data_IF_590026645988
#
_entry.id   IF_590026645988
#
_cell.length_a   1.000
_cell.length_b   1.000
_cell.length_c   1.000
_cell.angle_alpha   90.00
_cell.angle_beta   90.00
_cell.angle_gamma   90.00
#
_symmetry.space_group_name_H-M   'P 1'
#
loop_
_entity.id
_entity.type
_entity.pdbx_description
1 polymer ?
#
# COMPACT_ATOMS: atom_id res chain seq x y z
N UNK A 1 1.82 -3.61 14.92
CA UNK A 1 3.25 -2.79 15.29
C UNK A 1 3.82 -2.86 14.04
N UNK A 2 4.75 -3.83 13.73
CA UNK A 2 5.96 -4.24 13.20
C UNK A 2 5.23 -4.05 11.58
N UNK A 3 4.29 -4.13 10.98
CA UNK A 3 3.63 -4.00 9.40
C UNK A 3 3.33 -2.53 9.02
N UNK A 4 3.36 -1.63 9.88
CA UNK A 4 3.31 -0.25 10.26
C UNK A 4 4.55 0.36 9.84
N UNK A 5 5.35 0.27 10.95
CA UNK A 5 7.35 0.49 11.13
C UNK A 5 7.61 0.33 9.60
N UNK A 6 7.58 -0.76 9.60
CA UNK A 6 8.15 -1.11 8.00
C UNK A 6 7.59 -0.31 6.61
N UNK A 7 6.26 0.09 6.76
CA UNK A 7 6.12 0.79 5.57
C UNK A 7 6.29 1.94 5.75
N UNK A 8 6.50 2.58 7.03
CA UNK A 8 7.02 3.90 7.34
C UNK A 8 8.53 4.38 6.93
N UNK A 9 9.15 3.15 6.70
CA UNK A 9 10.62 3.05 6.17
C UNK A 9 11.11 3.49 4.54
N UNK A 10 8.94 3.35 4.07
CA UNK A 10 9.27 2.75 2.71
C UNK A 10 9.32 4.29 1.82
N UNK A 11 10.52 4.75 0.96
CA UNK A 11 11.19 6.15 0.72
C UNK A 11 10.11 6.61 -0.61
N UNK A 12 10.26 7.87 -0.91
CA UNK A 12 9.25 8.41 -1.67
C UNK A 12 9.52 8.03 -2.93
N UNK A 13 8.73 7.77 -3.90
CA UNK A 13 8.94 7.44 -5.15
C UNK A 13 9.13 5.96 -4.98
N UNK A 14 8.86 4.91 -4.05
CA UNK A 14 9.06 3.60 -3.78
C UNK A 14 7.51 2.78 -3.86
N UNK A 15 7.39 2.16 -4.23
CA UNK A 15 6.40 1.10 -3.67
C UNK A 15 6.76 -0.39 -2.96
N UNK A 16 6.29 -1.28 -2.19
CA UNK A 16 6.14 -2.29 -2.11
C UNK A 16 5.39 -3.11 -2.14
N UNK A 17 5.12 -4.56 -1.97
CA UNK A 17 4.18 -5.35 -1.81
C UNK A 17 3.88 -5.51 -0.66
N UNK A 18 2.18 -5.95 -0.69
CA UNK A 18 2.19 -6.53 0.48
C UNK A 18 2.49 -8.13 1.12
N UNK A 19 3.12 -8.91 0.21
CA UNK A 19 3.47 -10.17 0.40
C UNK A 19 5.31 -9.24 0.95
N UNK A 20 5.72 -8.43 0.36
CA UNK A 20 7.21 -8.12 1.10
C UNK A 20 7.19 -7.49 1.76
N UNK A 21 6.28 -6.54 2.56
CA UNK A 21 6.21 -6.03 3.66
C UNK A 21 5.50 -7.02 4.63
N UNK A 22 5.08 -8.47 4.26
CA UNK A 22 4.54 -9.38 5.22
C UNK A 22 5.77 -9.94 5.92
N UNK A 23 6.76 -10.23 4.68
CA UNK A 23 8.13 -10.99 4.24
C UNK A 23 9.31 -10.02 5.50
N UNK A 24 9.24 -8.91 5.74
CA UNK A 24 9.42 -7.85 6.28
C UNK A 24 9.35 -8.10 8.12
N UNK A 25 8.19 -8.18 7.85
CA UNK A 25 7.49 -8.52 9.46
C UNK A 25 7.99 -9.87 9.95
N UNK A 26 8.21 -10.65 9.09
CA UNK A 26 8.87 -12.23 9.46
C UNK A 26 7.71 -13.05 9.03
N UNK A 27 6.89 -12.85 8.55
CA UNK A 27 6.00 -14.00 8.07
C UNK A 27 5.85 -14.02 6.04
N UNK A 28 6.42 -14.65 4.98
CA UNK A 28 6.39 -14.78 3.82
C UNK A 28 4.89 -15.03 3.51
N UNK A 29 3.99 -15.27 4.41
CA UNK A 29 2.81 -16.02 3.83
C UNK A 29 1.58 -14.99 4.32
N UNK A 30 2.34 -13.98 4.96
CA UNK A 30 1.48 -12.88 5.90
C UNK A 30 0.51 -12.25 4.97
N UNK A 31 0.53 -11.87 3.63
CA UNK A 31 0.17 -10.74 2.83
C UNK A 31 -1.28 -9.86 3.15
N UNK A 32 -2.45 -11.08 3.71
CA UNK A 32 -3.34 -11.02 3.72
C UNK A 32 -3.78 -10.08 5.06
N UNK A 33 -3.03 -10.78 5.86
CA UNK A 33 -2.50 -10.29 7.66
C UNK A 33 -1.72 -8.45 7.62
N UNK A 34 -0.93 -8.15 6.78
CA UNK A 34 -0.06 -7.12 6.79
C UNK A 34 -1.20 -6.28 5.83
N UNK A 35 -1.99 -6.30 4.43
CA UNK A 35 -3.42 -5.69 4.30
C UNK A 35 -4.36 -5.48 5.32
N UNK A 36 -4.48 -6.21 6.13
CA UNK A 36 -5.50 -6.29 7.02
C UNK A 36 -5.01 -4.93 8.28
N UNK A 37 -3.99 -5.24 8.83
CA UNK A 37 -3.03 -3.97 9.72
C UNK A 37 -2.97 -3.06 8.81
N UNK A 38 -2.79 -2.39 8.10
CA UNK A 38 -2.77 -1.42 6.94
C UNK A 38 -3.89 -0.73 7.48
N UNK A 39 -5.27 -1.50 6.65
CA UNK A 39 -6.80 -0.86 6.54
C UNK A 39 -7.29 -0.82 7.89
N UNK A 40 -6.68 -1.35 9.42
CA UNK A 40 -6.78 -0.80 10.51
C UNK A 40 -6.08 -0.06 11.12
N UNK A 41 -5.49 0.77 10.17
CA UNK A 41 -4.33 2.04 10.94
C UNK A 41 -5.02 3.32 11.00
N UNK A 42 -4.91 3.90 12.35
CA UNK A 42 -5.81 5.05 12.66
C UNK A 42 -5.10 6.75 12.01
N UNK A 43 -3.83 6.20 11.41
CA UNK A 43 -2.89 7.37 10.79
C UNK A 43 -2.90 7.55 9.53
N UNK A 44 -3.80 7.16 8.63
CA UNK A 44 -3.44 7.38 7.06
C UNK A 44 -2.60 8.16 6.71
N UNK A 45 -2.52 9.32 7.19
CA UNK A 45 -1.21 10.51 6.42
C UNK A 45 -0.28 10.48 7.65
N UNK A 46 0.11 9.93 8.25
CA UNK A 46 1.41 9.26 9.07
C UNK A 46 2.44 8.07 8.28
N UNK A 47 1.59 6.89 8.25
CA UNK A 47 2.17 5.98 7.30
C UNK A 47 1.68 5.79 6.13
N UNK A 48 2.62 5.84 5.11
CA UNK A 48 2.35 6.17 3.78
C UNK A 48 1.71 4.81 3.24
N UNK A 49 0.58 3.86 3.64
CA UNK A 49 -0.06 2.97 3.25
C UNK A 49 -0.28 2.92 1.47
N UNK A 50 -0.38 4.08 1.41
CA UNK A 50 -0.71 4.05 -0.08
C UNK A 50 0.58 3.37 -0.86
N UNK A 51 1.92 3.75 -0.05
CA UNK A 51 3.01 3.13 -0.81
C UNK A 51 3.26 1.59 -1.26
N UNK A 52 1.94 0.96 -0.42
CA UNK A 52 1.73 -0.65 -0.21
C UNK A 52 0.71 -1.11 -1.50
N UNK A 53 0.98 -1.97 -2.47
CA UNK A 53 0.45 -2.50 -3.53
C UNK A 53 0.10 -4.32 -3.95
N UNK A 54 -0.37 -4.36 -4.75
CA UNK A 54 -0.35 -5.89 -4.76
C UNK A 54 1.01 -6.26 -5.98
N UNK A 55 1.11 -7.59 -5.58
CA UNK A 55 2.30 -8.37 -6.58
C UNK A 55 2.00 -7.65 -7.66
N UNK A 56 0.79 -7.81 -8.21
CA UNK A 56 0.41 -7.62 -9.70
C UNK A 56 0.55 -5.98 -10.39
N UNK A 57 1.37 -5.30 -9.58
CA UNK A 57 1.31 -3.99 -9.79
C UNK A 57 0.05 -3.52 -9.76
N UNK A 58 -1.29 -3.79 -9.53
CA UNK A 58 -2.25 -3.08 -9.20
C UNK A 58 -2.43 -2.48 -7.74
N UNK A 59 -3.67 -1.28 -7.64
CA UNK A 59 -3.68 -0.48 -6.18
C UNK A 59 -4.39 -2.00 -5.79
N UNK A 60 -4.49 -2.33 -4.41
CA UNK A 60 -4.82 -3.23 -2.99
C UNK A 60 -5.75 -2.11 -2.35
N UNK A 61 -6.95 -2.77 -1.65
CA UNK A 61 -7.55 -1.67 -1.34
C UNK A 61 -7.08 -0.80 -0.33
N UNK A 62 -7.73 0.30 -0.67
CA UNK A 62 -7.24 1.69 0.60
C UNK A 62 -9.00 1.64 1.63
N UNK A 63 -8.14 2.17 3.00
CA UNK A 63 -9.36 2.71 3.62
C UNK A 63 -9.17 4.27 3.35
N UNK A 64 -10.73 4.61 3.26
CA UNK A 64 -11.17 5.94 3.41
C UNK A 64 -12.20 6.14 2.29
N UNK A 65 -13.10 7.19 2.64
CA UNK A 65 -13.93 7.72 1.52
C UNK A 65 -14.27 7.73 -0.04
N UNK A 66 -12.40 7.40 -0.36
CA UNK A 66 -12.46 7.85 -1.57
C UNK A 66 -11.29 6.48 -2.16
N UNK A 67 -11.57 5.52 -1.68
CA UNK A 67 -11.18 3.95 -1.90
C UNK A 67 -9.55 4.09 -2.22
N UNK A 68 -9.64 3.22 -3.73
CA UNK A 68 -8.68 3.46 -4.44
C UNK A 68 -7.89 4.59 -4.99
N UNK A 69 -9.11 5.57 -5.66
CA UNK A 69 -8.50 6.93 -6.10
C UNK A 69 -7.56 8.12 -5.44
N UNK A 70 -7.82 8.49 -3.76
CA UNK A 70 -6.90 8.79 -2.98
C UNK A 70 -5.76 8.23 -3.07
N UNK A 71 -5.64 6.97 -2.78
CA UNK A 71 -4.08 6.44 -3.52
C UNK A 71 -3.68 6.63 -4.64
N UNK A 72 -4.60 6.41 -5.66
CA UNK A 72 -3.50 6.50 -6.97
C UNK A 72 -3.14 7.89 -6.86
N UNK A 73 -3.67 8.66 -6.73
CA UNK A 73 -3.49 10.23 -6.94
C UNK A 73 -2.11 10.82 -5.86
N UNK A 74 -2.31 10.37 -4.57
CA UNK A 74 -1.06 10.27 -4.06
C UNK A 74 0.09 9.83 -4.37
N UNK A 75 0.18 8.52 -4.93
CA UNK A 75 1.35 7.59 -6.06
C UNK A 75 1.66 8.51 -6.79
N UNK A 76 1.34 9.07 -7.73
CA UNK A 76 0.98 9.98 -9.14
C UNK A 76 1.83 11.13 -8.49
N UNK A 77 1.36 11.71 -7.04
CA UNK A 77 2.10 13.13 -6.83
C UNK A 77 3.44 12.55 -6.48
N UNK A 78 3.80 11.14 -5.90
CA UNK A 78 5.43 10.97 -5.52
C UNK A 78 6.10 10.14 -6.81
N UNK A 79 5.07 10.65 -8.20
CA UNK A 79 6.21 10.25 -9.20
C UNK A 79 6.75 8.65 -9.74
N UNK A 80 5.71 7.90 -8.70
CA UNK A 80 5.89 6.51 -8.69
C UNK A 80 5.21 6.07 -9.91
N UNK A 81 6.94 5.33 -10.60
CA UNK A 81 6.79 4.94 -12.07
C UNK A 81 5.62 3.12 -12.25
N UNK A 82 5.12 2.89 -13.25
CA UNK A 82 4.67 2.07 -14.04
C UNK A 82 3.79 1.20 -12.95
N UNK A 83 2.84 2.15 -12.32
CA UNK A 83 1.44 1.85 -11.93
C UNK A 83 0.65 1.26 -12.85
N UNK A 84 0.22 0.37 -12.75
CA UNK A 84 -1.06 -0.40 -14.16
C UNK A 84 -1.81 0.13 -13.41
N UNK A 85 -2.65 1.30 -14.20
CA UNK A 85 -4.22 1.62 -14.54
C UNK A 85 -5.32 0.56 -14.55
N UNK A 86 -5.84 0.03 -13.14
CA UNK A 86 -6.95 -0.98 -13.34
C UNK A 86 -7.98 0.13 -13.83
N UNK A 87 -8.49 0.14 -15.03
CA UNK A 87 -9.57 0.88 -15.06
C UNK A 87 -10.99 1.02 -14.68
N UNK A 88 -11.74 1.61 -14.35
CA UNK A 88 -13.20 1.61 -13.92
C UNK A 88 -13.65 0.53 -14.81
N UNK A 89 -14.23 -0.91 -14.09
CA UNK A 89 -15.27 -1.63 -14.77
C UNK A 89 -16.78 -1.04 -14.76
N UNK A 90 -17.41 -0.40 -15.39
CA UNK A 90 -18.48 0.16 -15.44
C UNK A 90 -19.68 -0.48 -14.90
#
# INVERSE_FOLDING_TARGET
>A
MRVLEITSCIPRGEVRTYQEIASLAGNSYGARAAGNALRRNPWPLFVPCHRVIRKDGRLGGYAGPSGTDLKRRLLQYEMVPGLKNSHCSS
#
